data_IF_085651701238
#
_entry.id   IF_085651701238
#
_cell.length_a   1.000
_cell.length_b   1.000
_cell.length_c   1.000
_cell.angle_alpha   90.00
_cell.angle_beta   90.00
_cell.angle_gamma   90.00
#
_symmetry.space_group_name_H-M   'P 1'
#
loop_
_entity.id
_entity.type
_entity.pdbx_description
1 polymer ?
#
# COMPACT_ATOMS: atom_id res chain seq x y z
N UNK A 1 11.74 -5.58 2.72
CA UNK A 1 11.62 -4.97 3.95
C UNK A 1 11.00 -5.60 5.39
N UNK A 2 11.30 -4.53 6.23
CA UNK A 2 11.07 -5.08 7.54
C UNK A 2 9.34 -4.76 7.60
N UNK A 3 8.54 -5.72 8.24
CA UNK A 3 7.28 -5.34 8.58
C UNK A 3 7.21 -4.21 9.84
N UNK A 4 6.44 -3.40 9.44
CA UNK A 4 6.21 -2.39 10.42
C UNK A 4 4.77 -2.58 10.71
N UNK A 5 4.06 -2.18 12.03
CA UNK A 5 3.21 -2.70 12.99
C UNK A 5 2.59 -1.31 12.89
N UNK A 6 3.08 0.04 12.64
CA UNK A 6 2.41 0.96 12.64
C UNK A 6 3.29 1.89 11.09
N UNK A 7 2.61 2.74 10.61
CA UNK A 7 2.80 3.42 9.76
C UNK A 7 2.33 5.23 10.08
N UNK A 8 2.58 6.38 9.62
CA UNK A 8 2.31 7.61 9.54
C UNK A 8 1.99 7.77 8.50
N UNK A 9 0.70 8.22 8.07
CA UNK A 9 0.64 8.82 6.47
C UNK A 9 -0.10 10.32 6.40
N UNK A 10 0.57 10.93 5.74
CA UNK A 10 0.79 12.86 5.43
C UNK A 10 0.29 13.02 4.01
N UNK A 11 -0.95 13.84 3.96
CA UNK A 11 -1.60 14.07 3.19
C UNK A 11 -0.97 14.49 1.99
N UNK A 12 -0.95 14.46 0.83
CA UNK A 12 -0.23 14.94 -0.26
C UNK A 12 1.21 14.63 -0.21
N UNK A 13 1.46 13.64 0.86
CA UNK A 13 3.36 13.30 0.85
C UNK A 13 3.32 11.69 0.78
N UNK A 14 2.12 10.80 1.15
CA UNK A 14 2.17 9.48 1.40
C UNK A 14 2.78 8.92 2.48
N UNK A 15 3.42 8.22 2.80
CA UNK A 15 4.24 7.15 4.16
C UNK A 15 5.51 8.18 4.77
N UNK A 16 5.51 8.63 5.56
CA UNK A 16 6.78 9.30 6.02
C UNK A 16 7.35 8.12 6.23
N UNK A 17 9.23 8.51 5.83
CA UNK A 17 9.97 7.66 5.85
C UNK A 17 9.99 6.70 4.47
N UNK A 18 9.04 6.32 3.58
CA UNK A 18 9.29 5.65 2.29
C UNK A 18 9.90 6.36 1.70
N UNK A 19 10.51 5.41 0.38
CA UNK A 19 11.25 6.27 -0.45
C UNK A 19 10.30 7.11 -1.48
N UNK A 20 9.32 7.07 -1.51
CA UNK A 20 8.21 8.05 -2.23
C UNK A 20 7.59 9.05 -1.95
N UNK A 21 8.06 9.49 -0.75
CA UNK A 21 7.56 10.00 0.34
C UNK A 21 8.24 11.84 -0.10
N UNK A 22 6.97 12.83 -0.47
CA UNK A 22 7.05 13.77 -0.80
C UNK A 22 7.61 14.09 -2.27
N UNK A 23 7.85 12.45 -2.85
CA UNK A 23 8.62 13.10 -4.25
C UNK A 23 7.47 13.31 -5.45
N UNK A 24 5.97 12.89 -5.02
CA UNK A 24 5.51 12.68 -6.37
C UNK A 24 3.60 13.38 -5.86
N UNK A 25 2.65 13.94 -6.50
CA UNK A 25 1.68 14.32 -6.11
C UNK A 25 0.40 13.04 -6.24
N UNK A 26 1.14 12.02 -6.93
CA UNK A 26 0.39 10.60 -7.44
C UNK A 26 1.10 9.70 -6.97
N UNK A 27 0.59 8.04 -6.92
CA UNK A 27 1.02 6.80 -6.71
C UNK A 27 2.12 7.08 -5.24
N UNK A 28 1.67 7.51 -4.24
CA UNK A 28 1.86 7.83 -2.64
C UNK A 28 2.36 6.79 -1.83
N UNK A 29 1.31 5.60 -2.13
CA UNK A 29 0.82 4.46 -1.64
C UNK A 29 1.29 3.38 -2.31
N UNK A 30 1.90 2.51 -2.28
CA UNK A 30 1.63 0.78 -3.30
C UNK A 30 0.88 -0.30 -2.28
N UNK A 31 0.34 -0.71 -3.16
CA UNK A 31 -0.94 -1.41 -2.48
C UNK A 31 -0.75 -3.50 -3.46
N UNK A 32 -0.65 -4.30 -2.81
CA UNK A 32 -0.90 -5.41 -3.28
C UNK A 32 -1.71 -6.56 -2.80
N UNK A 33 -2.50 -7.38 -3.13
CA UNK A 33 -3.49 -8.26 -2.59
C UNK A 33 -2.24 -9.47 -2.53
N UNK A 34 -2.76 -10.29 -1.36
CA UNK A 34 -1.92 -11.55 -1.28
C UNK A 34 -2.15 -12.75 -2.05
N UNK A 35 -3.16 -12.88 -2.97
CA UNK A 35 -3.46 -13.78 -3.88
C UNK A 35 -2.52 -13.36 -5.30
N UNK A 36 -2.35 -12.55 -5.91
CA UNK A 36 -1.79 -11.93 -6.65
C UNK A 36 -0.05 -12.15 -6.27
N UNK A 37 0.49 -12.16 -5.09
CA UNK A 37 1.68 -12.49 -4.75
C UNK A 37 1.78 -13.87 -4.97
N UNK A 38 1.45 -14.65 -3.92
CA UNK A 38 1.12 -16.15 -4.28
C UNK A 38 0.81 -16.31 -5.75
N UNK A 39 0.09 -16.26 -6.72
CA UNK A 39 0.23 -16.69 -8.08
C UNK A 39 1.68 -16.06 -8.77
N UNK A 40 1.94 -15.79 -8.23
CA UNK A 40 3.58 -15.03 -8.85
C UNK A 40 4.60 -16.33 -7.78
N UNK A 41 4.35 -16.53 -7.29
CA UNK A 41 5.80 -17.14 -6.43
C UNK A 41 6.13 -16.10 -5.63
N UNK A 42 5.59 -15.21 -4.74
CA UNK A 42 6.29 -13.39 -3.74
C UNK A 42 6.15 -13.85 -3.13
N UNK A 43 6.61 -13.60 -2.02
CA UNK A 43 5.93 -12.81 -0.60
C UNK A 43 5.92 -11.83 -0.53
N UNK A 44 5.22 -11.02 0.78
CA UNK A 44 4.99 -10.01 1.07
C UNK A 44 6.16 -9.02 1.17
N UNK A 45 5.85 -8.21 0.59
CA UNK A 45 7.32 -7.45 0.87
C UNK A 45 8.06 -7.37 -0.26
N UNK A 46 8.00 -8.40 -0.84
CA UNK A 46 9.09 -8.59 -1.98
C UNK A 46 9.35 -7.84 -3.31
N UNK A 47 8.01 -7.30 -3.64
CA UNK A 47 7.53 -6.29 -4.71
C UNK A 47 8.14 -4.43 -4.12
N UNK A 48 8.71 -4.45 -3.08
CA UNK A 48 8.02 -3.36 -2.40
C UNK A 48 7.16 -2.62 -2.39
N UNK A 49 5.76 -3.29 -2.06
CA UNK A 49 4.47 -3.23 -1.69
C UNK A 49 4.79 -2.22 0.04
N UNK A 50 3.96 -0.95 0.27
CA UNK A 50 3.51 -0.63 1.42
C UNK A 50 2.41 -1.20 2.04
N UNK A 51 1.49 -1.77 1.32
CA UNK A 51 0.66 -2.60 2.24
C UNK A 51 0.00 -3.91 1.32
N UNK A 52 0.45 -5.19 1.84
CA UNK A 52 -0.06 -6.29 1.33
C UNK A 52 -1.32 -6.70 2.30
N UNK A 53 -2.63 -6.98 1.45
CA UNK A 53 -3.99 -6.95 1.76
C UNK A 53 -4.46 -8.26 1.53
N UNK A 54 -5.58 -8.60 2.18
CA UNK A 54 -5.87 -10.07 2.28
C UNK A 54 -7.47 -9.74 2.23
N UNK A 55 -8.00 -10.90 1.53
CA UNK A 55 -9.88 -10.75 1.75
C UNK A 55 -10.39 -9.81 0.55
N UNK A 56 -9.61 -8.71 -0.22
CA UNK A 56 -10.45 -8.17 -1.10
C UNK A 56 -9.79 -8.10 -2.54
N UNK A 57 -10.64 -7.66 -3.06
CA UNK A 57 -10.21 -7.76 -4.78
C UNK A 57 -9.91 -6.24 -4.98
N UNK A 58 -8.49 -5.48 -4.84
CA UNK A 58 -8.20 -4.19 -4.91
C UNK A 58 -8.26 -3.95 -6.39
N UNK A 59 -8.14 -5.10 -7.49
CA UNK A 59 -7.79 -4.80 -8.89
C UNK A 59 -9.18 -4.31 -9.69
N UNK A 60 -9.98 -4.82 -8.60
CA UNK A 60 -11.48 -4.37 -9.31
C UNK A 60 -12.10 -3.19 -8.85
N UNK A 61 -11.39 -2.24 -7.96
CA UNK A 61 -11.55 -1.22 -7.75
C UNK A 61 -11.65 0.17 -8.40
N UNK A 62 -12.55 0.99 -8.69
CA UNK A 62 -13.00 1.93 -9.42
C UNK A 62 -11.53 3.04 -9.09
N UNK A 63 -11.14 3.72 -9.75
CA UNK A 63 -10.35 5.06 -9.35
C UNK A 63 -11.52 6.45 -8.83
N UNK A 64 -10.61 6.82 -7.88
CA UNK A 64 -11.60 7.84 -6.71
C UNK A 64 -12.19 6.68 -5.75
N UNK A 65 -12.05 5.24 -5.91
CA UNK A 65 -12.49 4.77 -4.10
C UNK A 65 -11.98 4.86 -3.14
N UNK A 66 -12.40 5.27 -1.83
CA UNK A 66 -12.00 5.66 -0.83
C UNK A 66 -11.69 4.24 0.06
N UNK A 67 -10.11 4.17 1.08
CA UNK A 67 -10.10 3.34 1.79
C UNK A 67 -9.74 3.97 3.34
N UNK A 68 -10.43 3.39 3.86
CA UNK A 68 -9.75 3.94 5.29
C UNK A 68 -9.40 2.88 6.18
N UNK A 69 -7.99 3.22 6.54
CA UNK A 69 -6.60 2.23 6.86
C UNK A 69 -7.07 2.84 8.29
N UNK A 70 -6.94 2.03 9.41
CA UNK A 70 -6.52 2.15 10.56
C UNK A 70 -7.57 3.59 11.13
N UNK A 71 -7.06 4.75 11.69
CA UNK A 71 -7.24 5.53 11.87
C UNK A 71 -6.76 6.74 11.01
N UNK A 72 -6.43 6.56 9.64
CA UNK A 72 -6.68 7.26 8.38
C UNK A 72 -7.58 7.37 7.46
N UNK A 73 -8.18 8.47 7.84
CA UNK A 73 -9.66 8.99 6.85
C UNK A 73 -9.40 10.15 6.13
#
# INVERSE_FOLDING_TARGET
MAFLGNMKMVANKGIEGDHHFGKTSSRQVLLMDDKSLMVFGLEPGQIRENITISGMDIHGLPSGHKLDIGEAT
#
